data_IF_624652468820
#
_entry.id   IF_624652468820
#
_cell.length_a   1.000
_cell.length_b   1.000
_cell.length_c   1.000
_cell.angle_alpha   90.00
_cell.angle_beta   90.00
_cell.angle_gamma   90.00
#
_symmetry.space_group_name_H-M   'P 1'
#
loop_
_entity.id
_entity.type
_entity.pdbx_description
1 polymer ?
#
# COMPACT_ATOMS: atom_id res chain seq x y z
N UNK A 1 -43.65 -0.79 -24.23
CA UNK A 1 -42.08 -0.54 -24.40
C UNK A 1 -41.97 0.71 -23.65
N UNK A 2 -40.84 0.72 -22.76
CA UNK A 2 -40.79 1.63 -21.89
C UNK A 2 -39.33 2.07 -21.95
N UNK A 3 -39.34 3.86 -22.33
CA UNK A 3 -38.26 4.15 -22.43
C UNK A 3 -37.30 4.50 -21.39
N UNK A 4 -35.96 4.52 -21.72
CA UNK A 4 -34.80 4.79 -20.90
C UNK A 4 -34.74 6.09 -20.42
N UNK A 5 -34.82 6.04 -18.82
CA UNK A 5 -34.81 7.73 -18.48
C UNK A 5 -33.21 8.28 -19.06
N UNK A 6 -33.25 9.18 -19.71
CA UNK A 6 -31.61 9.52 -19.36
C UNK A 6 -30.85 10.49 -18.64
N UNK A 7 -29.58 10.06 -18.60
CA UNK A 7 -28.92 9.78 -17.20
C UNK A 7 -29.06 11.30 -16.40
N UNK A 8 -28.96 12.37 -17.59
CA UNK A 8 -29.09 13.86 -16.91
C UNK A 8 -30.44 14.52 -16.23
N UNK A 9 -31.48 13.74 -15.98
CA UNK A 9 -32.68 14.14 -15.04
C UNK A 9 -32.32 13.60 -13.91
N UNK A 10 -31.34 13.14 -13.36
CA UNK A 10 -31.60 12.95 -11.86
C UNK A 10 -30.94 13.77 -11.04
N UNK A 11 -29.58 14.07 -11.70
CA UNK A 11 -29.06 15.46 -10.95
C UNK A 11 -29.76 16.88 -10.63
N UNK A 12 -30.46 17.29 -11.30
CA UNK A 12 -31.70 18.03 -11.10
C UNK A 12 -32.90 17.57 -10.38
N UNK A 13 -33.20 16.79 -9.42
CA UNK A 13 -34.29 16.38 -9.11
C UNK A 13 -33.38 16.17 -7.59
N UNK A 14 -32.27 15.90 -7.28
CA UNK A 14 -31.73 16.14 -6.31
C UNK A 14 -31.24 17.07 -5.29
N UNK A 15 -31.31 18.05 -6.22
CA UNK A 15 -30.73 19.47 -5.64
C UNK A 15 -31.47 20.14 -4.58
N UNK A 16 -33.18 20.04 -4.95
CA UNK A 16 -34.26 20.99 -4.16
C UNK A 16 -34.83 20.29 -3.41
N UNK A 17 -34.60 19.35 -2.40
CA UNK A 17 -35.36 18.98 -1.11
C UNK A 17 -33.35 18.71 -0.76
N UNK A 18 -33.13 19.57 0.17
CA UNK A 18 -32.54 19.64 1.19
C UNK A 18 -31.43 20.83 1.39
N UNK A 19 -31.36 21.72 2.31
CA UNK A 19 -30.40 22.53 2.82
C UNK A 19 -29.97 23.78 1.75
N UNK A 20 -31.23 24.92 2.27
CA UNK A 20 -30.30 26.02 2.41
C UNK A 20 -29.16 25.89 3.16
N UNK A 21 -27.84 26.03 2.25
CA UNK A 21 -26.65 26.50 3.46
C UNK A 21 -25.47 27.51 2.51
N UNK A 22 -25.40 28.37 3.22
CA UNK A 22 -24.70 29.84 2.85
C UNK A 22 -23.15 30.18 1.59
N UNK A 23 -23.61 29.14 0.79
CA UNK A 23 -21.86 28.80 -0.55
C UNK A 23 -22.59 28.88 -1.63
N UNK A 24 -23.48 30.42 -2.44
CA UNK A 24 -22.87 30.67 -3.66
C UNK A 24 -23.03 32.50 -3.52
N UNK A 25 -21.85 32.98 -2.76
CA UNK A 25 -21.08 34.47 -4.00
C UNK A 25 -20.18 34.67 -3.67
N UNK A 26 -18.70 33.71 -3.18
CA UNK A 26 -17.51 33.69 -3.49
C UNK A 26 -17.15 33.28 -4.76
N UNK A 27 -18.20 32.08 -5.42
CA UNK A 27 -17.68 31.35 -6.44
C UNK A 27 -18.13 32.01 -7.98
N UNK A 28 -18.86 33.08 -7.22
CA UNK A 28 -19.48 33.72 -9.08
C UNK A 28 -18.68 34.39 -9.61
N UNK A 29 -17.10 34.99 -8.85
CA UNK A 29 -16.13 35.44 -9.59
C UNK A 29 -15.31 34.52 -9.85
N UNK A 30 -15.16 33.45 -10.71
CA UNK A 30 -14.20 32.79 -11.21
C UNK A 30 -14.56 32.06 -12.38
N UNK A 31 -15.36 33.49 -13.26
CA UNK A 31 -15.57 33.28 -14.39
C UNK A 31 -14.69 34.42 -15.20
N UNK A 32 -13.17 34.06 -15.33
CA UNK A 32 -12.25 34.57 -16.16
C UNK A 32 -11.60 33.46 -16.79
N UNK A 33 -11.87 33.22 -17.76
CA UNK A 33 -11.37 33.28 -19.24
C UNK A 33 -9.79 32.35 -19.22
N UNK A 34 -10.08 31.25 -18.99
CA UNK A 34 -8.93 30.01 -18.42
C UNK A 34 -9.52 29.24 -19.92
N UNK A 35 -9.14 29.21 -21.46
CA UNK A 35 -9.27 28.22 -22.16
C UNK A 35 -9.00 26.70 -21.15
N UNK A 36 -10.02 25.71 -21.30
CA UNK A 36 -10.84 24.68 -21.01
C UNK A 36 -9.08 23.66 -21.60
N UNK A 37 -8.39 23.46 -21.01
CA UNK A 37 -7.10 22.83 -21.09
C UNK A 37 -7.66 21.32 -21.32
N UNK A 38 -7.70 20.96 -22.84
CA UNK A 38 -7.92 19.71 -23.17
C UNK A 38 -7.61 18.99 -21.82
N UNK A 39 -8.82 17.70 -21.43
CA UNK A 39 -8.72 17.07 -20.77
C UNK A 39 -7.22 16.12 -21.16
N UNK A 40 -6.62 16.15 -19.89
CA UNK A 40 -5.12 15.40 -20.11
C UNK A 40 -5.77 14.27 -21.02
N UNK A 41 -5.14 13.79 -21.98
CA UNK A 41 -5.42 12.45 -22.97
C UNK A 41 -5.16 11.36 -22.21
N UNK A 42 -5.90 10.68 -21.32
CA UNK A 42 -5.53 8.99 -20.46
C UNK A 42 -4.40 9.43 -20.35
N UNK A 43 -4.93 9.48 -18.46
CA UNK A 43 -3.49 9.35 -17.79
C UNK A 43 -3.77 7.94 -17.61
N UNK A 44 -2.30 7.67 -17.64
CA UNK A 44 -2.24 6.08 -18.00
C UNK A 44 -2.21 5.42 -16.36
N UNK A 45 -3.29 5.55 -15.38
CA UNK A 45 -3.47 5.02 -14.08
C UNK A 45 -3.28 3.82 -13.68
N UNK A 46 -4.07 2.99 -15.08
CA UNK A 46 -3.26 1.35 -14.92
C UNK A 46 -1.80 1.36 -15.37
N UNK A 47 -0.95 1.42 -14.36
CA UNK A 47 0.45 0.97 -14.64
C UNK A 47 -0.05 -0.76 -15.97
N UNK A 48 1.01 -0.44 -16.78
CA UNK A 48 0.85 -1.72 -17.72
C UNK A 48 1.73 -2.90 -17.08
N UNK A 49 1.02 -3.53 -16.02
CA UNK A 49 1.40 -4.36 -15.51
C UNK A 49 1.89 -5.72 -16.17
N UNK A 50 2.90 -6.52 -16.15
CA UNK A 50 3.79 -7.53 -16.90
C UNK A 50 2.83 -8.50 -15.76
N UNK A 51 3.01 -9.59 -16.73
CA UNK A 51 2.45 -10.65 -16.73
C UNK A 51 2.83 -11.47 -15.39
N UNK A 52 2.64 -12.18 -14.56
CA UNK A 52 3.21 -13.06 -13.40
C UNK A 52 4.20 -14.32 -14.30
N UNK A 53 4.83 -14.22 -13.65
CA UNK A 53 5.89 -15.62 -14.17
C UNK A 53 6.72 -16.20 -12.66
N UNK A 54 6.58 -15.95 -12.04
CA UNK A 54 6.90 -16.66 -10.86
C UNK A 54 6.68 -15.28 -9.38
N UNK A 55 5.98 -16.29 -8.73
CA UNK A 55 5.33 -15.08 -7.49
C UNK A 55 5.85 -16.07 -6.50
N UNK A 56 6.11 -15.57 -4.81
CA UNK A 56 6.09 -16.19 -3.89
C UNK A 56 5.04 -15.79 -2.74
N UNK A 57 4.79 -17.06 -2.74
CA UNK A 57 3.44 -16.68 -1.54
C UNK A 57 3.90 -16.79 -0.19
N UNK A 58 3.99 -15.94 0.53
CA UNK A 58 4.34 -15.95 2.21
C UNK A 58 2.69 -16.06 2.75
N UNK A 59 2.70 -16.64 3.97
CA UNK A 59 1.81 -16.86 4.99
C UNK A 59 1.94 -15.94 6.58
N UNK A 60 1.53 -14.87 6.13
CA UNK A 60 1.35 -14.27 7.41
C UNK A 60 1.45 -14.62 9.03
N UNK A 61 0.37 -15.62 8.95
CA UNK A 61 0.46 -16.26 10.50
C UNK A 61 2.31 -17.20 10.48
N UNK A 62 2.80 -17.45 9.62
CA UNK A 62 3.73 -17.61 10.12
C UNK A 62 4.94 -16.77 11.14
N UNK A 63 4.51 -15.31 11.44
CA UNK A 63 5.06 -14.55 11.67
C UNK A 63 4.94 -14.70 13.43
N UNK A 64 3.84 -15.72 14.02
CA UNK A 64 4.06 -15.67 15.11
C UNK A 64 4.77 -16.99 15.77
N UNK A 65 5.34 -17.61 14.79
CA UNK A 65 6.18 -19.10 15.11
C UNK A 65 7.48 -17.78 15.03
N UNK A 66 8.11 -17.25 13.90
CA UNK A 66 8.96 -16.46 13.45
C UNK A 66 9.86 -15.47 15.01
N UNK A 67 8.54 -14.91 15.48
CA UNK A 67 8.32 -13.63 16.63
C UNK A 67 7.62 -14.42 17.66
N UNK A 68 8.09 -15.34 18.84
CA UNK A 68 7.04 -16.19 19.73
C UNK A 68 6.97 -14.98 20.84
N UNK A 69 8.29 -14.28 21.31
CA UNK A 69 8.20 -13.10 21.84
C UNK A 69 7.06 -11.51 21.27
N UNK A 70 6.67 -11.38 20.57
CA UNK A 70 5.99 -10.26 19.98
C UNK A 70 4.53 -10.06 20.50
N UNK A 71 4.33 -9.30 21.10
CA UNK A 71 3.22 -9.21 21.23
C UNK A 71 1.88 -9.02 20.34
N UNK A 72 0.65 -9.08 20.44
CA UNK A 72 -0.21 -9.31 19.31
C UNK A 72 0.02 -7.72 18.61
N UNK A 73 0.03 -6.72 19.27
CA UNK A 73 0.46 -5.16 18.63
C UNK A 73 1.55 -5.45 17.14
N UNK A 74 2.54 -6.09 18.42
CA UNK A 74 3.74 -6.18 17.20
C UNK A 74 3.64 -7.16 16.39
N UNK A 75 2.72 -7.96 16.25
CA UNK A 75 2.50 -8.97 15.32
C UNK A 75 1.55 -8.22 14.31
N UNK A 76 0.76 -7.37 14.34
CA UNK A 76 -0.09 -6.80 13.71
C UNK A 76 0.85 -5.64 12.88
N UNK A 77 2.03 -5.07 13.47
CA UNK A 77 3.01 -4.28 13.11
C UNK A 77 3.66 -4.95 11.74
N UNK A 78 4.25 -6.09 12.13
CA UNK A 78 4.94 -6.98 11.61
C UNK A 78 4.02 -7.71 9.99
N UNK A 79 2.86 -7.39 10.21
CA UNK A 79 1.94 -8.10 9.25
C UNK A 79 2.19 -6.84 8.38
N UNK A 80 1.76 -5.75 8.77
CA UNK A 80 1.45 -4.67 8.22
C UNK A 80 2.67 -3.58 7.16
N UNK A 81 3.65 -4.18 7.75
CA UNK A 81 4.95 -3.96 7.28
C UNK A 81 5.42 -4.72 5.69
N UNK A 82 5.20 -6.32 6.34
CA UNK A 82 5.04 -7.54 5.16
C UNK A 82 4.14 -6.76 4.30
N UNK A 83 3.30 -6.34 4.20
CA UNK A 83 1.69 -5.62 3.34
C UNK A 83 2.89 -4.13 2.97
N UNK A 84 2.92 -3.76 3.02
CA UNK A 84 4.04 -2.71 2.47
C UNK A 84 5.08 -3.04 1.54
N UNK A 85 5.72 -4.36 2.37
CA UNK A 85 7.02 -4.72 0.97
C UNK A 85 6.17 -5.23 0.01
N UNK A 86 5.06 -5.80 0.25
CA UNK A 86 3.55 -6.69 -1.14
C UNK A 86 3.86 -5.68 -2.00
N UNK A 87 3.69 -4.35 -1.64
CA UNK A 87 3.30 -3.30 -2.58
C UNK A 87 4.82 -2.47 -2.91
N UNK A 88 5.59 -2.58 -2.77
CA UNK A 88 7.41 -2.49 -3.21
C UNK A 88 7.45 -3.22 -4.13
N UNK A 89 7.50 -4.71 -3.82
CA UNK A 89 7.85 -5.61 -4.63
C UNK A 89 7.15 -5.93 -5.83
N UNK A 90 5.76 -5.86 -5.80
CA UNK A 90 4.64 -5.65 -7.03
C UNK A 90 4.64 -4.95 -7.59
N UNK A 91 5.04 -3.28 -7.74
CA UNK A 91 5.32 -2.48 -8.84
C UNK A 91 5.00 -2.26 -10.08
N UNK A 92 5.79 -3.28 -10.49
CA UNK A 92 6.86 -3.55 -11.51
C UNK A 92 5.80 -4.85 -11.99
N UNK A 93 6.01 -5.94 -11.37
CA UNK A 93 4.98 -6.94 -11.49
C UNK A 93 4.59 -7.70 -10.55
N UNK A 94 3.43 -8.67 -10.44
CA UNK A 94 3.44 -9.62 -9.77
C UNK A 94 4.25 -10.97 -9.04
N UNK A 95 4.72 -10.05 -8.12
CA UNK A 95 5.95 -11.60 -7.31
C UNK A 95 5.93 -11.83 -5.89
N UNK A 96 5.16 -10.85 -5.15
CA UNK A 96 4.40 -11.50 -3.69
C UNK A 96 3.31 -11.77 -3.43
N UNK A 97 2.96 -12.77 -2.78
CA UNK A 97 1.37 -12.74 -2.82
C UNK A 97 1.62 -13.22 -1.58
N UNK A 98 0.70 -12.08 -0.16
CA UNK A 98 0.25 -12.74 0.79
C UNK A 98 -0.98 -13.47 1.28
N UNK A 99 -0.76 -14.61 2.11
CA UNK A 99 -1.93 -15.12 2.81
C UNK A 99 -1.94 -14.51 4.21
N UNK A 100 -3.00 -13.96 4.58
CA UNK A 100 -3.51 -13.71 5.99
C UNK A 100 -4.02 -14.72 6.71
N UNK A 101 -4.73 -15.45 6.05
CA UNK A 101 -5.89 -16.78 6.90
C UNK A 101 -5.25 -17.72 5.98
N UNK A 102 -5.17 -18.64 7.03
CA UNK A 102 -5.83 -20.73 6.07
C UNK A 102 -7.11 -20.56 5.92
N UNK A 103 -7.81 -20.16 6.50
CA UNK A 103 -9.51 -20.32 6.10
C UNK A 103 -9.68 -19.16 5.76
N UNK A 104 -8.59 -18.17 5.19
CA UNK A 104 -9.23 -17.35 3.60
C UNK A 104 -9.31 -18.44 2.38
N UNK A 105 -9.80 -17.51 1.15
CA UNK A 105 -9.81 -17.47 -0.31
C UNK A 105 -8.39 -18.02 -0.74
N UNK A 106 -7.56 -18.82 -1.18
CA UNK A 106 -6.35 -19.03 -1.56
C UNK A 106 -6.72 -18.58 -3.50
N UNK A 107 -6.88 -17.13 -3.25
CA UNK A 107 -6.81 -16.96 -4.62
C UNK A 107 -5.76 -17.06 -5.83
N UNK A 108 -4.32 -17.38 -4.91
CA UNK A 108 -3.23 -17.86 -6.13
C UNK A 108 -3.58 -19.41 -6.66
N UNK A 109 -4.00 -20.09 -5.81
CA UNK A 109 -4.21 -21.68 -6.19
C UNK A 109 -5.22 -21.98 -7.20
N UNK A 110 -6.51 -20.71 -6.64
CA UNK A 110 -7.34 -20.55 -8.10
C UNK A 110 -7.51 -20.21 -9.64
N UNK A 111 -6.73 -19.40 -9.31
CA UNK A 111 -5.89 -18.81 -10.66
C UNK A 111 -5.36 -19.53 -11.05
N UNK A 112 -4.19 -20.71 -10.38
CA UNK A 112 -3.30 -21.79 -10.70
C UNK A 112 -4.56 -22.84 -11.44
N UNK A 113 -5.24 -23.03 -10.92
CA UNK A 113 -6.67 -23.97 -11.19
C UNK A 113 -7.39 -23.64 -12.41
N UNK A 114 -7.51 -22.55 -13.22
CA UNK A 114 -7.79 -21.75 -14.14
C UNK A 114 -7.12 -21.85 -15.23
N UNK A 115 -5.40 -22.44 -15.23
CA UNK A 115 -4.95 -22.10 -16.16
C UNK A 115 -3.83 -21.38 -16.74
N UNK A 116 -3.55 -20.24 -15.31
CA UNK A 116 -3.09 -19.03 -15.62
C UNK A 116 -1.60 -19.36 -15.50
N UNK A 117 -0.88 -18.93 -16.75
CA UNK A 117 0.63 -19.16 -17.01
C UNK A 117 1.59 -18.35 -15.74
N UNK A 118 1.71 -19.28 -14.53
CA UNK A 118 2.39 -18.86 -13.78
C UNK A 118 2.82 -19.95 -12.25
N UNK A 119 3.92 -19.33 -12.26
CA UNK A 119 4.56 -20.64 -10.85
C UNK A 119 4.24 -19.83 -9.57
N UNK A 120 4.13 -20.60 -8.62
CA UNK A 120 4.63 -19.95 -7.60
C UNK A 120 4.96 -21.27 -6.09
N UNK A 121 5.99 -20.56 -5.64
CA UNK A 121 6.97 -21.28 -4.04
C UNK A 121 6.28 -20.39 -2.94
N UNK A 122 6.32 -21.27 -1.86
CA UNK A 122 6.27 -20.65 -0.58
C UNK A 122 7.89 -20.03 0.31
N UNK A 123 7.48 -18.73 0.79
CA UNK A 123 8.41 -18.80 1.43
C UNK A 123 8.32 -19.26 2.87
N UNK A 124 9.91 -19.49 3.27
CA UNK A 124 9.80 -20.53 4.95
C UNK A 124 9.57 -19.33 5.71
N UNK A 125 10.09 -17.74 5.92
CA UNK A 125 10.21 -16.84 6.53
C UNK A 125 10.20 -15.63 6.55
N UNK A 126 9.84 -14.77 7.08
CA UNK A 126 9.80 -13.23 6.68
C UNK A 126 10.62 -12.91 6.47
N UNK A 127 12.35 -13.69 7.31
CA UNK A 127 13.98 -13.38 7.08
C UNK A 127 14.45 -13.85 5.58
N UNK A 128 13.39 -14.94 5.26
CA UNK A 128 13.89 -15.96 3.87
C UNK A 128 13.29 -14.83 2.73
N UNK A 129 11.98 -13.90 2.77
CA UNK A 129 11.71 -13.09 2.07
C UNK A 129 12.04 -11.72 1.83
N UNK A 130 13.01 -11.31 2.83
CA UNK A 130 13.79 -10.18 2.85
C UNK A 130 14.89 -10.09 2.19
N UNK A 131 15.93 -11.55 2.44
CA UNK A 131 16.87 -12.26 1.61
C UNK A 131 16.84 -12.17 -0.04
N UNK A 132 16.01 -12.40 -0.03
CA UNK A 132 15.31 -12.61 -1.63
C UNK A 132 15.00 -11.30 -2.21
N UNK A 133 14.52 -10.39 -1.61
CA UNK A 133 13.80 -9.05 -2.14
C UNK A 133 14.81 -7.78 -1.79
N UNK A 134 16.11 -8.41 -0.92
CA UNK A 134 16.51 -6.84 -0.66
C UNK A 134 17.63 -6.21 -1.54
N UNK A 135 18.11 -6.96 -2.50
CA UNK A 135 18.55 -6.51 -4.01
C UNK A 135 17.88 -5.37 -4.66
N UNK A 136 16.57 -5.38 -4.11
CA UNK A 136 15.80 -4.74 -5.13
C UNK A 136 15.34 -3.36 -4.26
N UNK A 137 15.78 -3.07 -3.51
CA UNK A 137 15.19 -2.14 -2.03
C UNK A 137 16.79 -1.38 -2.47
N UNK A 138 15.99 0.35 -2.05
CA UNK A 138 16.85 1.40 -1.95
C UNK A 138 17.65 1.42 -0.62
N UNK A 139 17.18 0.90 0.64
CA UNK A 139 17.37 1.11 1.82
C UNK A 139 16.20 0.70 2.58
N UNK A 140 16.58 1.31 3.68
CA UNK A 140 15.40 1.19 4.70
C UNK A 140 15.41 2.52 5.56
N UNK A 141 14.14 2.36 6.09
CA UNK A 141 13.59 3.62 7.32
C UNK A 141 12.86 3.05 8.23
N UNK A 142 13.37 3.15 9.53
CA UNK A 142 13.30 3.05 10.94
C UNK A 142 11.83 3.70 11.18
N UNK A 143 10.60 2.43 11.34
CA UNK A 143 9.72 3.73 12.04
C UNK A 143 10.01 3.45 13.66
N UNK A 144 8.68 4.34 14.43
CA UNK A 144 8.70 4.79 15.61
C UNK A 144 7.62 3.86 16.38
N UNK A 145 8.17 2.66 17.23
CA UNK A 145 7.26 1.82 17.38
C UNK A 145 6.28 2.41 18.56
N UNK A 146 6.64 3.86 18.84
CA UNK A 146 5.99 4.54 20.39
C UNK A 146 4.80 4.93 19.61
N UNK A 147 5.15 5.64 18.70
CA UNK A 147 4.49 6.48 17.89
C UNK A 147 3.45 6.20 15.99
N UNK A 148 2.65 5.06 16.39
CA UNK A 148 2.04 4.40 15.05
C UNK A 148 1.81 5.16 14.28
N UNK A 149 1.92 6.05 14.19
CA UNK A 149 1.60 7.42 12.84
C UNK A 149 2.63 7.70 12.22
N UNK A 150 3.74 7.17 12.79
CA UNK A 150 5.20 7.04 11.59
C UNK A 150 5.32 6.02 11.02
N UNK A 151 4.14 5.20 11.12
CA UNK A 151 4.24 3.70 10.01
C UNK A 151 3.94 4.56 8.92
N UNK A 152 2.94 4.99 8.25
CA UNK A 152 2.08 5.68 7.50
C UNK A 152 2.97 6.66 6.91
N UNK A 153 3.57 7.62 7.80
CA UNK A 153 4.95 8.43 7.08
C UNK A 153 5.87 7.72 6.78
N UNK A 154 6.36 6.48 7.29
CA UNK A 154 7.07 5.56 6.44
C UNK A 154 7.44 5.07 5.06
N UNK A 155 5.31 4.75 5.66
CA UNK A 155 4.75 3.45 4.49
C UNK A 155 5.45 4.79 2.87
N UNK A 156 4.61 5.98 3.39
CA UNK A 156 4.38 6.84 1.58
C UNK A 156 5.88 7.27 1.41
N UNK A 157 7.25 7.38 2.41
CA UNK A 157 8.28 7.85 1.74
C UNK A 157 8.57 6.89 1.44
N UNK A 158 8.65 5.25 2.03
CA UNK A 158 9.52 3.91 1.62
C UNK A 158 8.50 4.05 0.45
N UNK A 159 7.50 4.05 -0.23
CA UNK A 159 6.64 4.17 -1.66
C UNK A 159 7.47 4.57 -2.41
N UNK A 160 7.58 5.78 -2.32
CA UNK A 160 8.31 7.05 -3.03
C UNK A 160 9.73 6.18 -4.03
N UNK A 161 10.82 6.38 -2.17
CA UNK A 161 12.12 5.88 -2.40
C UNK A 161 12.37 4.49 -2.51
N UNK A 162 11.63 3.25 -2.50
CA UNK A 162 11.62 1.99 -2.84
C UNK A 162 12.46 1.62 -1.24
N UNK A 163 12.17 1.57 -0.33
CA UNK A 163 12.97 1.81 0.75
C UNK A 163 12.02 0.85 1.92
N UNK A 164 12.52 -0.42 2.36
CA UNK A 164 11.98 -1.08 3.54
C UNK A 164 11.56 -0.15 4.66
N UNK A 165 10.30 -0.47 5.24
CA UNK A 165 10.05 -0.10 6.25
C UNK A 165 10.50 -1.13 7.29
N UNK A 166 10.89 -0.91 8.59
CA UNK A 166 11.14 -1.68 9.61
C UNK A 166 10.83 -1.38 10.97
N UNK A 167 10.44 -1.91 12.12
CA UNK A 167 10.88 -2.20 13.37
C UNK A 167 12.36 -1.91 13.77
N UNK A 168 13.00 -1.07 14.65
CA UNK A 168 14.20 -1.06 15.33
C UNK A 168 14.82 -2.33 15.60
N UNK A 169 14.00 -3.11 15.75
CA UNK A 169 14.94 -4.81 16.52
C UNK A 169 14.94 -5.53 15.19
N UNK A 170 14.62 -4.66 14.03
CA UNK A 170 15.06 -5.28 12.37
C UNK A 170 16.30 -5.15 12.23
N UNK A 171 16.88 -3.87 12.56
CA UNK A 171 17.84 -3.02 11.86
C UNK A 171 19.38 -3.54 11.83
N UNK A 172 19.48 -4.70 12.79
CA UNK A 172 20.72 -5.64 12.36
C UNK A 172 20.76 -6.47 11.27
N UNK A 173 19.11 -7.16 10.74
CA UNK A 173 19.17 -8.06 9.76
C UNK A 173 19.07 -7.08 8.49
N UNK A 174 18.46 -6.32 8.22
CA UNK A 174 18.47 -5.10 7.38
C UNK A 174 19.62 -4.85 6.92
N UNK A 175 20.84 -4.62 8.22
CA UNK A 175 22.38 -4.29 7.69
C UNK A 175 22.78 -5.27 7.23
N UNK A 176 22.86 -6.46 8.03
CA UNK A 176 23.61 -7.76 7.14
C UNK A 176 23.10 -7.83 5.68
N UNK A 177 21.78 -7.50 5.32
CA UNK A 177 21.66 -7.83 3.91
C UNK A 177 22.02 -6.55 2.62
N UNK A 178 22.92 -5.94 3.77
CA UNK A 178 23.52 -4.75 2.75
C UNK A 178 22.28 -3.62 2.47
N UNK A 179 21.51 -3.18 3.05
CA UNK A 179 20.69 -2.12 2.64
C UNK A 179 21.49 -1.17 3.60
N UNK A 180 21.34 0.30 3.31
CA UNK A 180 21.36 1.44 3.95
C UNK A 180 20.75 1.89 4.51
N UNK A 181 20.78 2.25 6.19
CA UNK A 181 19.67 2.96 6.74
C UNK A 181 19.57 4.86 6.01
N UNK A 182 18.45 5.19 5.80
CA UNK A 182 18.18 6.36 4.30
C UNK A 182 17.26 7.15 5.74
N UNK A 183 16.62 6.74 6.56
CA UNK A 183 15.30 7.28 7.70
C UNK A 183 15.59 6.86 8.55
N UNK A 184 15.36 7.61 10.38
CA UNK A 184 14.79 7.09 11.34
C UNK A 184 14.13 7.86 12.16
N UNK A 185 12.46 7.21 11.94
CA UNK A 185 11.19 8.00 12.67
C UNK A 185 11.47 8.19 14.02
N UNK A 186 12.44 7.35 14.90
CA UNK A 186 12.09 7.26 16.41
C UNK A 186 12.00 8.75 16.83
N UNK A 187 10.93 9.05 17.93
CA UNK A 187 11.13 10.38 18.68
C UNK A 187 11.06 11.83 18.33
N UNK A 188 11.10 11.64 16.60
CA UNK A 188 10.77 12.55 15.34
C UNK A 188 9.27 13.62 15.67
N UNK A 189 8.53 12.96 16.43
CA UNK A 189 7.61 13.68 16.63
C UNK A 189 6.76 13.24 18.03
N UNK A 190 6.55 15.10 18.85
CA UNK A 190 5.97 14.34 20.29
C UNK A 190 4.49 14.01 20.45
N UNK A 191 3.74 14.00 19.54
CA UNK A 191 2.34 13.66 19.38
C UNK A 191 1.79 12.97 17.90
N UNK A 192 0.73 12.65 17.66
CA UNK A 192 0.55 12.00 16.70
C UNK A 192 0.00 13.07 15.32
N UNK A 193 -0.46 14.06 15.35
CA UNK A 193 -0.64 15.22 15.05
C UNK A 193 0.37 15.35 14.11
N UNK A 194 1.36 16.21 15.27
CA UNK A 194 2.39 16.63 14.05
C UNK A 194 2.99 15.76 13.50
N UNK A 195 2.40 14.23 13.09
CA UNK A 195 3.11 13.41 11.98
C UNK A 195 2.70 13.55 10.67
N UNK A 196 1.65 15.03 11.09
CA UNK A 196 1.18 15.36 9.63
C UNK A 196 1.06 16.68 8.93
N UNK A 197 2.17 17.10 9.94
CA UNK A 197 2.11 18.91 9.99
C UNK A 197 2.76 19.18 9.07
#
# INVERSE_FOLDING_TARGET
MSESIKRRSFLKTSGSVAGLSMLPMHLMRCTADRPMQPTPQEYDIFAKYALPEKIIRFDTTKLVEEFPQADARTLWVLTTLTTILQGLINRVQPALYLRHSPRAVDWLDLYKKQGHPFTYTEAASLTSLLELYAPSLAGYIIMDPANLHSMNVAQTWASLENWLVILPEMEPTAMRLGLTKKQDLRGRWPDRLSAYE
#
